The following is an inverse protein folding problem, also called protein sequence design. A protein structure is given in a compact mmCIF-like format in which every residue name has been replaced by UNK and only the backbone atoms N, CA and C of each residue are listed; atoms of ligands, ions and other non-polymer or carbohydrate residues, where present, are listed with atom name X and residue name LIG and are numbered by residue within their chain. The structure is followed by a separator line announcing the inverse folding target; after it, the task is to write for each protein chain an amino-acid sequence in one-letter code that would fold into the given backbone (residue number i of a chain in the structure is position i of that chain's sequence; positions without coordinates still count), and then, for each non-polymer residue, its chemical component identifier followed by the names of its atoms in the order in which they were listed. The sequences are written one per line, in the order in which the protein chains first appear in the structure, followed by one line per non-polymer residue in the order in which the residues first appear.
data_IF_257647914987
#
_entry.id   IF_257647914987
#
_cell.length_a   1.000
_cell.length_b   1.000
_cell.length_c   1.000
_cell.angle_alpha   90.00
_cell.angle_beta   90.00
_cell.angle_gamma   90.00
#
_symmetry.space_group_name_H-M   'P 1'
#
loop_
_entity.id
_entity.type
_entity.pdbx_description
1 polymer ?
#
# COMPACT_ATOMS: atom_id res chain seq x y z
N UNK A 1 -15.71 -27.35 11.19
CA UNK A 1 -15.83 -27.76 10.24
C UNK A 1 -14.54 -27.58 9.26
N UNK A 2 -13.63 -28.02 8.60
CA UNK A 2 -12.33 -27.92 7.80
C UNK A 2 -12.79 -27.14 7.06
N UNK A 3 -12.51 -25.95 6.71
CA UNK A 3 -13.13 -24.99 5.92
C UNK A 3 -11.57 -25.35 4.41
N UNK A 4 -12.01 -26.31 3.26
CA UNK A 4 -11.20 -26.79 2.38
C UNK A 4 -11.07 -25.25 1.57
N UNK A 5 -10.20 -24.43 1.27
CA UNK A 5 -10.07 -23.16 1.07
C UNK A 5 -10.25 -23.36 -0.67
N UNK A 6 -10.69 -22.60 -1.45
CA UNK A 6 -10.22 -22.39 -2.59
C UNK A 6 -8.38 -22.35 -3.20
N UNK A 7 -8.24 -23.60 -3.98
CA UNK A 7 -6.91 -23.57 -4.03
C UNK A 7 -7.07 -22.83 -5.14
N UNK A 8 -6.40 -21.51 -5.30
CA UNK A 8 -6.29 -20.54 -6.72
C UNK A 8 -5.44 -21.34 -7.39
N UNK A 9 -5.47 -21.84 -8.93
CA UNK A 9 -4.96 -22.87 -9.42
C UNK A 9 -3.47 -22.05 -9.98
N UNK A 10 -2.68 -22.37 -10.39
CA UNK A 10 -1.35 -22.04 -11.13
C UNK A 10 -1.44 -21.31 -12.38
N UNK A 11 -2.29 -20.12 -12.85
CA UNK A 11 -2.60 -19.30 -13.97
C UNK A 11 -4.04 -19.06 -13.80
N UNK A 12 -4.66 -18.80 -12.47
CA UNK A 12 -5.84 -17.54 -12.36
C UNK A 12 -4.92 -16.16 -12.75
N UNK A 13 -6.20 -15.33 -13.44
CA UNK A 13 -5.59 -13.96 -13.22
C UNK A 13 -5.62 -13.51 -11.70
N UNK A 14 -4.41 -12.74 -11.51
CA UNK A 14 -4.52 -11.44 -9.97
C UNK A 14 -5.72 -10.67 -10.47
N UNK A 15 -6.06 -10.16 -11.24
CA UNK A 15 -7.46 -9.29 -11.37
C UNK A 15 -8.35 -9.83 -10.97
N UNK A 16 -9.09 -11.20 -11.56
CA UNK A 16 -10.17 -11.49 -10.84
C UNK A 16 -9.49 -12.02 -9.65
N UNK A 17 -8.78 -12.24 -8.61
CA UNK A 17 -8.75 -12.05 -7.00
C UNK A 17 -8.75 -10.59 -6.49
N UNK A 18 -8.77 -9.55 -7.17
CA UNK A 18 -8.75 -8.28 -6.37
C UNK A 18 -9.88 -8.04 -6.85
N UNK A 19 -11.02 -8.55 -8.02
CA UNK A 19 -11.95 -8.49 -8.74
C UNK A 19 -13.01 -9.23 -7.45
N UNK A 20 -12.50 -10.70 -7.20
CA UNK A 20 -13.68 -11.49 -5.83
C UNK A 20 -12.94 -10.70 -4.49
N UNK A 21 -12.21 -9.82 -4.03
CA UNK A 21 -12.32 -9.08 -2.76
C UNK A 21 -13.09 -7.83 -3.17
N UNK A 22 -13.37 -7.38 -4.07
CA UNK A 22 -14.66 -5.90 -3.90
C UNK A 22 -16.05 -6.52 -3.98
N UNK A 23 -15.93 -8.14 -4.75
CA UNK A 23 -17.19 -8.65 -4.75
C UNK A 23 -18.14 -8.99 -3.69
N UNK A 24 -17.02 -9.12 -2.98
CA UNK A 24 -17.33 -10.10 -1.41
C UNK A 24 -17.40 -8.76 -0.19
N UNK A 25 -16.80 -7.37 -0.48
CA UNK A 25 -17.27 -6.21 0.43
C UNK A 25 -18.41 -5.91 -0.08
N UNK A 26 -18.98 -5.01 0.98
CA UNK A 26 -20.35 -4.27 1.12
C UNK A 26 -20.62 -3.32 0.20
N UNK A 27 -19.58 -2.70 -0.06
CA UNK A 27 -19.23 -1.46 -1.04
C UNK A 27 -19.11 -0.12 -0.15
N UNK A 28 -19.52 -0.13 0.68
CA UNK A 28 -19.68 1.44 2.02
C UNK A 28 -18.91 1.43 2.57
N UNK A 29 -17.86 1.20 2.87
CA UNK A 29 -16.73 1.93 3.74
C UNK A 29 -15.33 1.87 3.33
N UNK A 30 -14.31 2.03 3.08
CA UNK A 30 -12.90 2.15 2.93
C UNK A 30 -12.14 2.74 3.98
N UNK A 31 -11.06 1.72 4.41
CA UNK A 31 -9.84 1.98 5.50
C UNK A 31 -8.55 2.15 4.63
N UNK A 32 -8.00 3.26 5.00
CA UNK A 32 -6.65 3.50 4.54
C UNK A 32 -5.59 3.97 5.11
N UNK A 33 -4.19 3.87 4.28
CA UNK A 33 -3.10 4.17 4.87
C UNK A 33 -3.06 5.86 4.66
N UNK A 34 -2.31 6.39 5.53
CA UNK A 34 -2.42 7.91 5.95
C UNK A 34 -1.03 8.66 4.69
N UNK A 35 -1.38 7.96 3.62
CA UNK A 35 -0.19 8.47 2.30
C UNK A 35 -0.22 8.90 1.37
N UNK A 36 0.45 8.94 0.83
CA UNK A 36 -0.04 8.73 -1.41
C UNK A 36 -0.48 7.97 -1.86
N UNK A 37 -0.23 6.44 -1.34
CA UNK A 37 -0.58 5.46 -1.89
C UNK A 37 -2.35 4.86 -1.52
N UNK A 38 -1.85 5.32 -0.17
CA UNK A 38 -3.16 4.37 0.27
C UNK A 38 -4.66 5.93 0.00
N UNK A 39 -4.22 7.07 -0.19
CA UNK A 39 -5.17 7.64 -0.74
C UNK A 39 -5.22 7.61 -1.95
N UNK A 40 -4.34 7.35 -2.94
CA UNK A 40 -4.75 7.28 -4.44
C UNK A 40 -5.43 5.68 -4.39
N UNK A 41 -5.25 4.72 -3.33
CA UNK A 41 -6.11 3.13 -3.83
C UNK A 41 -7.49 3.70 -3.34
N UNK A 42 -7.56 4.40 -2.19
CA UNK A 42 -9.08 4.70 -1.69
C UNK A 42 -9.79 5.28 -2.90
N UNK A 43 -9.00 6.40 -4.01
CA UNK A 43 -9.67 7.19 -4.81
C UNK A 43 -9.90 6.12 -6.25
N UNK A 44 -9.46 5.07 -6.12
CA UNK A 44 -9.26 4.39 -7.54
C UNK A 44 -10.45 3.39 -7.30
N UNK A 45 -10.67 2.86 -5.90
CA UNK A 45 -11.76 2.26 -5.88
C UNK A 45 -13.02 3.23 -5.77
N UNK A 46 -12.99 4.19 -5.59
CA UNK A 46 -14.24 5.33 -5.64
C UNK A 46 -14.54 6.16 -6.87
N UNK A 47 -13.74 5.40 -7.94
CA UNK A 47 -13.63 5.95 -9.18
C UNK A 47 -14.71 4.71 -9.72
N UNK A 48 -14.13 3.55 -9.57
CA UNK A 48 -15.41 2.23 -9.44
C UNK A 48 -16.91 2.38 -8.68
N UNK A 49 -16.68 2.84 -7.71
CA UNK A 49 -17.85 2.45 -6.60
C UNK A 49 -17.71 4.21 -6.12
N UNK A 50 -18.86 4.66 -6.68
CA UNK A 50 -18.66 6.56 -6.39
C UNK A 50 -19.43 7.08 -4.80
N UNK A 51 -20.20 5.88 -4.43
CA UNK A 51 -20.67 5.96 -2.99
C UNK A 51 -19.80 5.70 -1.85
N UNK A 52 -19.07 5.53 -1.96
CA UNK A 52 -17.87 4.66 -1.01
C UNK A 52 -17.38 5.84 -0.30
N UNK A 53 -17.70 5.73 1.06
CA UNK A 53 -17.18 6.68 2.14
C UNK A 53 -15.72 6.35 2.13
N UNK A 54 -14.80 7.01 2.72
CA UNK A 54 -13.87 6.85 3.18
C UNK A 54 -13.85 7.01 5.20
N UNK A 55 -14.05 5.81 5.48
CA UNK A 55 -14.30 5.69 7.05
C UNK A 55 -13.32 5.86 7.88
N UNK A 56 -11.95 5.74 7.07
CA UNK A 56 -10.84 6.09 8.63
C UNK A 56 -9.88 5.63 7.92
N UNK A 57 -8.84 5.79 8.96
CA UNK A 57 -7.20 5.42 8.46
C UNK A 57 -6.52 4.68 9.54
N UNK A 58 -5.97 3.56 8.78
CA UNK A 58 -4.92 3.04 9.70
C UNK A 58 -3.21 3.28 9.61
N UNK A 59 -3.02 3.37 10.70
CA UNK A 59 -1.11 3.74 10.70
C UNK A 59 -0.38 3.17 11.01
N UNK A 60 -1.11 1.38 10.78
CA UNK A 60 0.10 0.88 11.38
C UNK A 60 -0.07 0.66 13.30
N UNK A 61 -0.40 1.52 13.64
CA UNK A 61 -0.39 1.56 15.16
C UNK A 61 -1.50 2.15 15.10
N UNK A 62 -2.25 2.84 14.88
CA UNK A 62 -4.17 3.65 15.54
C UNK A 62 -4.70 3.49 14.17
N UNK A 63 -5.72 2.70 14.47
CA UNK A 63 -7.07 3.08 13.37
C UNK A 63 -7.75 4.62 14.21
N UNK A 64 -8.00 5.47 13.15
CA UNK A 64 -8.74 6.42 13.11
C UNK A 64 -9.95 6.70 12.26
N UNK A 65 -11.19 6.26 13.02
CA UNK A 65 -12.59 6.38 12.35
C UNK A 65 -13.27 7.41 12.27
N UNK A 66 -13.56 7.91 11.66
CA UNK A 66 -14.00 9.41 10.94
C UNK A 66 -15.32 9.48 11.18
N UNK A 67 -15.93 10.08 11.47
CA UNK A 67 -17.62 11.18 11.38
C UNK A 67 -18.34 9.94 11.77
N UNK A 68 -18.10 9.09 12.73
CA UNK A 68 -18.98 8.42 13.38
C UNK A 68 -19.07 6.73 12.96
N UNK A 69 -17.77 6.57 12.29
CA UNK A 69 -17.64 4.85 12.03
C UNK A 69 -17.49 4.06 13.14
N UNK A 70 -18.09 3.15 12.97
CA UNK A 70 -18.40 1.79 14.46
C UNK A 70 -17.64 0.78 14.29
N UNK A 71 -17.26 0.11 15.41
CA UNK A 71 -16.31 -0.76 14.97
C UNK A 71 -16.79 -2.20 13.73
N UNK A 72 -17.54 -2.33 14.23
CA UNK A 72 -18.65 -3.33 13.46
C UNK A 72 -18.58 -2.72 11.55
N UNK A 73 -18.62 -1.75 11.39
CA UNK A 73 -18.31 -1.09 10.10
C UNK A 73 -16.74 -0.91 9.69
N UNK A 74 -15.97 -0.83 10.60
CA UNK A 74 -14.46 -0.99 10.44
C UNK A 74 -13.98 -2.16 10.13
N UNK A 75 -15.12 -3.22 10.91
CA UNK A 75 -14.04 -4.92 10.25
C UNK A 75 -14.95 -5.04 8.99
N UNK A 76 -16.06 -4.90 8.99
CA UNK A 76 -16.75 -4.75 7.49
C UNK A 76 -15.93 -4.10 5.83
N UNK A 77 -15.58 -3.07 6.65
CA UNK A 77 -14.88 -2.07 5.80
C UNK A 77 -13.74 -2.76 4.69
N UNK A 78 -13.29 -2.22 3.71
CA UNK A 78 -12.11 -2.74 2.24
C UNK A 78 -11.06 -1.90 3.02
N UNK A 79 -9.94 -2.61 4.07
CA UNK A 79 -8.51 -2.06 4.13
C UNK A 79 -7.83 -2.19 2.96
N UNK A 80 -7.75 -1.03 2.37
CA UNK A 80 -6.73 -0.51 1.10
C UNK A 80 -5.14 -0.28 1.90
N UNK A 81 -4.07 -0.38 0.83
CA UNK A 81 -2.70 -0.42 1.37
C UNK A 81 -2.04 -0.97 2.86
N UNK A 82 -2.84 -1.79 3.28
CA UNK A 82 -2.59 -2.50 4.23
C UNK A 82 -3.00 -4.04 4.43
N UNK A 83 -2.10 -4.60 5.01
CA UNK A 83 -1.75 -6.04 5.32
C UNK A 83 -2.51 -6.42 6.56
N UNK A 84 -3.86 -6.67 6.38
CA UNK A 84 -3.72 -7.15 8.06
C UNK A 84 -4.11 -8.32 8.16
N UNK A 85 -4.40 -9.06 8.93
CA UNK A 85 -4.12 -10.27 9.70
C UNK A 85 -5.23 -10.57 10.74
N UNK A 86 -6.18 -10.40 10.38
CA UNK A 86 -7.47 -10.40 11.20
C UNK A 86 -8.54 -11.07 10.38
N UNK A 87 -9.06 -12.61 10.92
CA UNK A 87 -9.91 -13.61 10.23
C UNK A 87 -11.64 -12.69 9.87
N UNK A 88 -11.86 -11.68 10.05
CA UNK A 88 -13.20 -10.81 9.48
C UNK A 88 -12.72 -9.73 9.12
N UNK A 89 -11.41 -9.65 8.36
CA UNK A 89 -10.87 -8.38 7.60
C UNK A 89 -10.23 -8.61 6.15
N UNK A 90 -11.14 -7.97 5.05
CA UNK A 90 -10.92 -7.80 3.79
C UNK A 90 -9.84 -6.97 3.93
N UNK A 91 -8.39 -6.89 2.98
CA UNK A 91 -7.56 -6.39 2.59
C UNK A 91 -7.55 -6.38 1.43
N UNK A 92 -6.44 -5.66 1.01
CA UNK A 92 -5.39 -5.84 -0.39
C UNK A 92 -4.65 -4.75 0.01
N UNK A 93 -3.11 -4.95 0.45
CA UNK A 93 -2.00 -4.82 0.77
C UNK A 93 -0.57 -5.25 -0.49
N UNK A 94 0.43 -4.96 -0.56
CA UNK A 94 1.44 -4.77 -1.69
C UNK A 94 2.59 -5.66 -0.33
N UNK A 95 2.81 -5.29 0.98
CA UNK A 95 3.82 -5.87 1.74
C UNK A 95 4.23 -7.16 1.75
N UNK A 96 5.44 -7.54 1.83
CA UNK A 96 5.83 -8.96 2.15
C UNK A 96 5.30 -9.41 3.47
N UNK A 97 4.30 -10.78 3.71
CA UNK A 97 3.79 -10.83 4.79
C UNK A 97 4.55 -12.52 5.10
N UNK A 98 4.85 -13.01 3.85
CA UNK A 98 5.42 -14.47 4.18
C UNK A 98 6.68 -14.69 4.75
N UNK A 99 6.82 -15.68 5.83
CA UNK A 99 8.15 -15.55 5.91
C UNK A 99 8.73 -17.05 5.12
N UNK A 100 7.83 -17.61 4.74
CA UNK A 100 7.97 -18.91 4.26
C UNK A 100 7.19 -19.16 2.34
N UNK A 101 7.45 -19.34 1.56
CA UNK A 101 5.91 -19.77 0.78
C UNK A 101 4.96 -20.36 0.88
N UNK A 102 5.19 -21.29 1.90
CA UNK A 102 3.87 -22.48 2.19
C UNK A 102 3.25 -22.39 3.73
N UNK A 103 3.68 -20.62 4.03
CA UNK A 103 3.19 -20.09 5.67
C UNK A 103 1.77 -19.84 5.01
N UNK A 104 0.48 -20.20 6.01
CA UNK A 104 -0.63 -20.25 5.68
C UNK A 104 -1.83 -19.15 6.16
N UNK A 105 -0.54 -17.90 6.62
CA UNK A 105 -1.55 -16.92 7.23
C UNK A 105 -2.75 -17.42 8.04
N UNK A 106 -2.92 -17.94 9.23
CA UNK A 106 -4.24 -18.31 9.87
C UNK A 106 -5.19 -17.56 9.70
N UNK A 107 -4.61 -15.99 10.29
CA UNK A 107 -5.40 -15.15 10.82
C UNK A 107 -6.10 -13.74 9.68
N UNK A 108 -5.64 -14.53 8.39
CA UNK A 108 -5.75 -13.13 7.49
C UNK A 108 -6.99 -13.72 7.07
N UNK A 109 -8.18 -13.03 6.53
CA UNK A 109 -9.01 -13.05 5.86
C UNK A 109 -8.62 -13.92 3.97
N UNK A 110 -9.61 -15.17 4.39
CA UNK A 110 -9.20 -15.75 2.80
C UNK A 110 -9.84 -15.20 1.70
N UNK A 111 -10.71 -13.99 1.55
CA UNK A 111 -10.71 -13.46 0.68
C UNK A 111 -9.80 -11.59 0.91
N UNK A 112 -8.60 -11.63 0.52
CA UNK A 112 -7.44 -10.59 0.76
C UNK A 112 -6.88 -10.60 -0.26
N UNK A 113 -6.17 -9.76 -1.10
CA UNK A 113 -5.54 -9.72 -2.03
C UNK A 113 -3.63 -9.47 -1.55
N UNK A 114 -2.74 -9.55 -1.86
CA UNK A 114 -1.71 -8.92 -1.60
C UNK A 114 -0.84 -10.00 -2.99
N UNK A 115 0.04 -9.26 -3.81
CA UNK A 115 1.02 -9.65 -4.81
C UNK A 115 1.44 -10.69 -4.27
N UNK A 116 2.62 -10.70 -3.12
CA UNK A 116 3.40 -11.56 -3.03
C UNK A 116 2.56 -12.45 -2.48
N UNK A 117 1.37 -12.58 -1.74
CA UNK A 117 0.45 -14.14 -1.59
C UNK A 117 0.58 -14.61 -2.29
N UNK A 118 -0.29 -14.38 -3.47
CA UNK A 118 -0.51 -14.79 -4.78
C UNK A 118 0.66 -15.66 -5.07
N UNK A 119 1.54 -14.94 -5.75
CA UNK A 119 2.52 -15.08 -6.68
C UNK A 119 3.77 -16.65 -5.21
N UNK A 120 3.01 -16.41 -4.15
CA UNK A 120 4.01 -17.11 -2.69
C UNK A 120 5.38 -16.96 -2.75
N UNK A 121 5.47 -15.07 -2.73
CA UNK A 121 6.96 -14.38 -2.42
C UNK A 121 6.76 -14.18 -1.02
N UNK A 122 8.10 -14.72 -0.28
CA UNK A 122 8.50 -14.85 0.94
C UNK A 122 9.53 -14.17 1.19
N UNK A 123 9.94 -14.30 2.64
CA UNK A 123 11.05 -13.39 3.15
C UNK A 123 12.60 -14.75 2.67
N UNK A 124 12.36 -16.06 2.79
CA UNK A 124 13.55 -16.78 2.50
C UNK A 124 13.75 -16.94 1.17
N UNK A 125 13.12 -16.35 -0.05
CA UNK A 125 13.47 -15.77 -1.56
C UNK A 125 13.41 -14.23 -1.71
N UNK A 126 13.04 -13.58 -1.06
CA UNK A 126 13.13 -11.85 -1.42
C UNK A 126 14.51 -11.47 -0.88
N UNK A 127 14.85 -10.00 -0.52
CA UNK A 127 15.59 -9.02 -0.24
C UNK A 127 16.97 -9.48 -1.17
N UNK A 128 17.32 -10.32 -1.83
CA UNK A 128 18.37 -10.47 -2.80
C UNK A 128 18.94 -9.09 -3.17
N UNK A 129 18.63 -7.96 -3.03
CA UNK A 129 19.20 -6.78 -3.07
C UNK A 129 19.56 -6.53 -4.81
N UNK A 130 19.89 -5.55 -5.18
CA UNK A 130 20.11 -4.66 -6.63
C UNK A 130 20.73 -5.78 -7.69
N UNK A 131 21.34 -7.14 -7.07
CA UNK A 131 21.91 -7.82 -8.54
C UNK A 131 21.44 -8.65 -8.06
N UNK A 132 19.43 -9.13 -7.75
CA UNK A 132 19.21 -10.00 -7.86
C UNK A 132 18.61 -10.56 -9.57
N UNK A 133 18.21 -11.44 -9.70
CA UNK A 133 18.03 -12.13 -11.25
C UNK A 133 16.82 -12.62 -11.14
N UNK A 134 16.52 -13.03 -10.02
CA UNK A 134 15.08 -13.53 -10.06
C UNK A 134 13.92 -12.92 -9.20
N UNK A 135 12.64 -13.53 -9.23
CA UNK A 135 11.65 -12.41 -8.61
C UNK A 135 12.09 -11.96 -6.76
N UNK A 136 12.01 -11.16 -6.87
CA UNK A 136 11.78 -10.80 -5.30
C UNK A 136 10.80 -9.95 -4.87
N UNK A 137 10.36 -9.28 -3.61
CA UNK A 137 9.49 -8.90 -2.91
C UNK A 137 8.26 -7.91 -4.16
N UNK A 138 7.42 -7.38 -4.87
CA UNK A 138 6.69 -6.42 -4.92
C UNK A 138 7.57 -5.31 -4.86
N UNK A 139 7.39 -4.38 -5.69
CA UNK A 139 7.97 -3.38 -5.85
C UNK A 139 7.41 -2.20 -6.13
N UNK A 140 6.07 -2.25 -6.57
CA UNK A 140 4.89 -0.84 -6.98
C UNK A 140 4.06 -0.85 -5.74
N UNK A 141 3.45 0.24 -5.90
CA UNK A 141 2.57 0.94 -4.80
C UNK A 141 1.42 -0.18 -5.04
N UNK A 142 0.58 -0.04 -4.03
CA UNK A 142 -1.26 -0.98 -3.83
C UNK A 142 -1.87 -0.67 -4.92
N UNK A 143 -2.51 0.96 -5.48
CA UNK A 143 -2.72 1.67 -5.94
C UNK A 143 -2.47 1.38 -7.68
N UNK A 144 -1.41 0.96 -7.83
CA UNK A 144 -1.03 0.33 -9.47
C UNK A 144 -1.66 -0.53 -9.58
N UNK A 145 -2.30 -1.87 -8.76
CA UNK A 145 -2.57 -3.41 -9.37
C UNK A 145 -4.39 -3.03 -9.06
N UNK A 146 -4.65 -2.12 -8.23
CA UNK A 146 -6.04 -1.14 -8.09
C UNK A 146 -6.14 -0.54 -9.67
N UNK A 147 -5.78 0.03 -9.93
CA UNK A 147 -6.10 1.28 -11.04
C UNK A 147 -6.37 -0.17 -12.63
N UNK A 148 -5.16 -1.08 -12.63
CA UNK A 148 -5.15 -2.19 -14.11
C UNK A 148 -6.40 -3.06 -13.22
N UNK A 149 -7.02 -3.93 -12.26
CA UNK A 149 -7.56 -4.70 -11.73
C UNK A 149 -9.29 -3.72 -11.87
N UNK A 150 -9.40 -2.97 -11.76
CA UNK A 150 -10.85 -2.26 -11.92
C UNK A 150 -10.92 -1.92 -13.36
N UNK A 151 -9.89 -1.89 -14.12
CA UNK A 151 -9.72 -1.10 -15.20
C UNK A 151 -10.08 0.35 -15.74
N UNK A 152 -9.62 0.91 -14.59
CA UNK A 152 -9.31 3.05 -14.45
C UNK A 152 -8.65 3.14 -15.23
N UNK A 153 -8.70 4.07 -16.35
CA UNK A 153 -7.94 5.06 -16.83
C UNK A 153 -6.65 5.68 -16.17
N UNK A 154 -5.80 5.33 -16.53
CA UNK A 154 -4.28 5.89 -15.63
C UNK A 154 -4.46 7.47 -15.93
N UNK A 155 -4.13 8.29 -15.57
CA UNK A 155 -4.20 9.93 -15.85
C UNK A 155 -2.80 10.21 -16.90
N UNK A 156 -3.54 11.68 -17.91
CA UNK A 156 -2.58 11.61 -19.07
C UNK A 156 -1.07 11.71 -18.74
N UNK A 157 -0.01 11.72 -19.84
CA UNK A 157 1.58 11.65 -19.43
C UNK A 157 1.96 12.83 -19.32
N UNK A 158 2.25 13.46 -17.82
CA UNK A 158 2.83 14.68 -17.68
C UNK A 158 1.73 15.84 -16.85
N UNK A 159 0.88 15.13 -16.68
CA UNK A 159 -0.47 15.83 -15.54
C UNK A 159 -0.11 15.05 -14.18
N UNK A 160 -0.07 16.00 -13.15
CA UNK A 160 0.49 15.96 -11.98
C UNK A 160 -0.20 14.67 -11.62
N UNK A 161 -1.45 14.34 -11.52
CA UNK A 161 -2.02 12.96 -11.49
C UNK A 161 -1.19 11.74 -12.07
N UNK A 162 -0.34 12.13 -13.10
CA UNK A 162 -0.03 10.72 -13.67
C UNK A 162 1.44 10.94 -12.76
N UNK A 163 2.52 12.06 -12.26
CA UNK A 163 3.42 12.15 -11.81
C UNK A 163 3.14 11.54 -10.28
N UNK A 164 1.83 12.23 -9.28
CA UNK A 164 1.06 11.25 -8.21
C UNK A 164 1.14 9.59 -8.20
N UNK A 165 0.60 8.87 -9.00
CA UNK A 165 0.65 7.62 -9.63
C UNK A 165 2.15 7.54 -9.68
N UNK A 166 3.31 7.54 -10.51
CA UNK A 166 4.76 7.51 -10.46
C UNK A 166 5.05 8.08 -8.44
N UNK A 167 4.55 8.80 -7.74
CA UNK A 167 5.34 9.01 -7.14
C UNK A 167 4.97 8.20 -5.66
N UNK A 168 3.79 7.50 -5.83
CA UNK A 168 3.15 6.35 -4.91
C UNK A 168 4.24 5.53 -4.45
N UNK A 169 4.27 4.67 -3.02
CA UNK A 169 5.51 4.29 -2.31
C UNK A 169 6.72 4.15 -3.13
N UNK A 170 6.86 5.60 -3.33
CA UNK A 170 8.35 5.57 -3.82
C UNK A 170 8.09 5.04 -5.06
N UNK A 171 7.81 4.09 -6.21
CA UNK A 171 7.58 3.28 -7.15
C UNK A 171 8.80 3.77 -7.97
N UNK A 172 8.52 5.44 -8.21
CA UNK A 172 9.72 5.82 -9.84
C UNK A 172 11.79 5.36 -8.85
N UNK A 173 11.33 5.59 -7.85
CA UNK A 173 12.77 5.35 -7.52
C UNK A 173 13.43 3.80 -7.05
N UNK A 174 11.99 3.02 -6.91
CA UNK A 174 12.45 1.51 -6.79
C UNK A 174 12.40 0.84 -8.11
N UNK A 175 11.81 1.26 -9.12
CA UNK A 175 12.24 0.99 -10.40
C UNK A 175 13.37 1.32 -10.66
N UNK A 176 13.89 2.51 -10.91
CA UNK A 176 15.71 2.71 -10.90
C UNK A 176 16.86 1.66 -9.83
N UNK A 177 16.07 1.49 -8.48
CA UNK A 177 16.83 0.73 -7.64
C UNK A 177 17.10 -1.05 -8.36
N UNK A 178 16.19 -1.43 -8.51
CA UNK A 178 16.14 -3.08 -8.46
C UNK A 178 14.90 -2.92 -10.09
N UNK A 179 16.20 -2.85 -11.04
CA UNK A 179 15.03 -3.00 -12.53
C UNK A 179 15.02 -4.31 -12.57
N UNK A 180 15.98 -5.14 -12.63
CA UNK A 180 15.35 -6.69 -12.99
C UNK A 180 14.19 -7.40 -11.73
N UNK A 181 14.06 -6.67 -11.08
CA UNK A 181 12.55 -7.90 -9.77
C UNK A 181 11.51 -6.40 -10.98
N UNK A 182 11.32 -5.21 -10.88
CA UNK A 182 10.57 -4.53 -11.05
C UNK A 182 9.68 -4.94 -12.81
N UNK A 183 10.96 -5.42 -13.62
CA UNK A 183 10.59 -5.89 -14.83
C UNK A 183 9.75 -7.23 -14.85
N UNK A 184 10.46 -7.96 -13.82
CA UNK A 184 9.99 -9.50 -13.87
C UNK A 184 8.16 -9.11 -13.17
N UNK A 185 8.04 -8.70 -11.96
CA UNK A 185 6.53 -8.05 -11.71
C UNK A 185 5.80 -7.58 -12.69
N UNK A 186 6.84 -6.54 -14.00
CA UNK A 186 5.53 -6.16 -14.87
C UNK A 186 4.92 -6.98 -15.52
N UNK A 187 6.17 -8.22 -16.01
CA UNK A 187 5.59 -8.86 -17.12
C UNK A 187 5.05 -10.17 -16.30
N UNK A 188 4.89 -9.89 -15.70
CA UNK A 188 3.95 -11.03 -14.60
C UNK A 188 2.23 -10.54 -14.27
N UNK A 189 2.44 -9.55 -14.27
CA UNK A 189 0.87 -8.77 -13.80
C UNK A 189 0.66 -7.48 -14.13
N UNK A 190 1.29 -6.79 -15.37
CA UNK A 190 0.79 -5.63 -16.04
C UNK A 190 1.08 -5.82 -17.43
N UNK A 191 0.59 -4.85 -18.51
CA UNK A 191 1.06 -4.52 -19.54
C UNK A 191 1.40 -2.77 -19.88
N UNK A 192 1.59 -2.88 -21.83
CA UNK A 192 1.67 -1.71 -21.91
C UNK A 192 0.61 -0.59 -21.91
N UNK A 193 -1.02 -0.92 -21.35
CA UNK A 193 -1.43 -0.49 -21.22
C UNK A 193 -1.81 0.48 -19.72
N UNK A 194 -0.52 0.00 -18.42
CA UNK A 194 -0.17 0.69 -17.13
C UNK A 194 0.70 1.32 -18.11
N UNK A 195 0.17 2.31 -18.44
CA UNK A 195 1.26 3.45 -19.10
C UNK A 195 2.62 4.26 -18.12
N UNK A 196 2.18 4.38 -16.85
CA UNK A 196 2.53 4.92 -15.68
C UNK A 196 4.03 3.55 -15.28
N UNK A 197 3.53 2.70 -15.28
CA UNK A 197 4.36 1.58 -14.95
C UNK A 197 5.18 0.77 -15.91
N UNK A 198 4.66 1.13 -16.96
CA UNK A 198 5.52 0.92 -18.70
C UNK A 198 6.52 2.13 -18.52
N UNK A 199 6.37 3.37 -18.40
CA UNK A 199 7.27 4.12 -18.55
C UNK A 199 8.36 4.01 -17.33
N UNK A 200 7.80 4.06 -16.19
CA UNK A 200 9.05 3.82 -14.63
C UNK A 200 9.43 2.62 -15.54
N UNK A 201 9.46 1.31 -15.48
CA UNK A 201 10.17 0.15 -15.88
C UNK A 201 11.29 -0.55 -16.97
N UNK A 202 10.40 0.78 -18.16
CA UNK A 202 11.57 0.98 -19.07
C UNK A 202 12.55 2.20 -18.70
N UNK A 203 12.30 2.63 -18.26
CA UNK A 203 13.36 4.07 -17.68
C UNK A 203 13.47 5.20 -17.97
N UNK A 204 12.02 5.22 -18.74
CA UNK A 204 11.95 6.44 -19.93
C UNK A 204 11.93 7.46 -18.71
N UNK A 205 10.94 7.33 -17.69
CA UNK A 205 10.87 8.51 -16.94
C UNK A 205 11.22 9.22 -16.08
N UNK A 206 12.51 8.46 -15.39
CA UNK A 206 13.66 9.50 -15.17
C UNK A 206 14.92 10.10 -15.77
N UNK A 207 14.21 9.05 -17.27
CA UNK A 207 15.47 9.86 -18.26
C UNK A 207 14.84 11.43 -18.75
N UNK A 208 13.80 11.41 -18.60
CA UNK A 208 12.93 13.03 -19.25
C UNK A 208 13.05 14.38 -17.77
N UNK A 209 14.08 14.90 -18.54
CA UNK A 209 13.95 16.44 -17.87
C UNK A 209 12.72 16.71 -17.15
N UNK A 210 11.79 16.71 -18.32
CA UNK A 210 9.98 17.46 -18.40
C UNK A 210 9.30 16.57 -17.40
N UNK A 211 10.03 15.33 -16.73
CA UNK A 211 9.26 14.73 -15.77
C UNK A 211 10.10 14.94 -14.29
N UNK A 212 11.21 15.30 -14.54
CA UNK A 212 12.21 15.72 -12.75
C UNK A 212 11.54 17.06 -12.51
N UNK A 213 11.08 18.11 -13.85
CA UNK A 213 10.31 19.26 -13.37
C UNK A 213 9.47 19.15 -12.37
N UNK A 214 8.86 18.49 -13.33
CA UNK A 214 6.84 18.28 -12.88
C UNK A 214 6.55 17.50 -11.34
N UNK A 215 7.75 16.50 -11.18
CA UNK A 215 7.94 15.46 -10.11
C UNK A 215 7.99 15.93 -8.93
N UNK A 216 9.38 17.11 -9.25
CA UNK A 216 9.76 18.10 -8.30
C UNK A 216 8.83 19.30 -7.87
N UNK A 217 7.58 19.85 -8.65
CA UNK A 217 6.81 20.63 -8.11
C UNK A 217 5.38 20.02 -7.48
N UNK A 218 5.36 18.61 -7.85
CA UNK A 218 4.36 17.84 -7.35
C UNK A 218 4.90 17.71 -5.56
N UNK A 219 6.10 16.83 -5.32
CA UNK A 219 6.38 16.88 -3.93
C UNK A 219 6.81 18.48 -3.25
N UNK A 220 6.81 19.61 -3.73
CA UNK A 220 6.88 20.89 -3.23
C UNK A 220 5.28 21.38 -3.16
N UNK A 221 4.16 21.21 -3.70
CA UNK A 221 2.86 21.03 -3.51
C UNK A 221 2.49 19.88 -2.60
N UNK A 222 2.79 18.78 -2.43
CA UNK A 222 2.55 17.45 -1.30
C UNK A 222 3.33 18.53 0.01
N UNK A 223 3.99 18.92 0.13
CA UNK A 223 5.20 19.67 1.38
C UNK A 223 4.52 20.43 1.51
N UNK A 224 3.97 21.49 0.59
CA UNK A 224 2.97 22.90 0.88
C UNK A 224 1.63 22.39 1.95
N UNK A 225 1.30 21.25 1.20
CA UNK A 225 -0.32 20.52 1.58
C UNK A 225 -0.23 19.73 2.97
N UNK A 226 1.29 19.68 3.84
CA UNK A 226 1.71 19.34 4.64
C UNK A 226 2.41 18.10 5.17
N UNK A 227 2.87 17.10 3.86
CA UNK A 227 3.24 15.49 4.09
C UNK A 227 4.40 15.73 4.87
N UNK A 228 5.14 14.70 5.14
CA UNK A 228 6.00 14.64 6.28
C UNK A 228 7.16 14.93 5.16
N UNK A 229 8.34 15.51 5.15
CA UNK A 229 9.38 15.58 4.96
C UNK A 229 10.54 14.98 5.09
N UNK A 230 9.94 13.71 5.79
CA UNK A 230 10.54 12.24 6.02
C UNK A 230 11.60 11.95 5.42
N UNK A 231 12.88 11.51 5.05
CA UNK A 231 13.58 10.70 3.75
C UNK A 231 12.73 9.31 4.02
N UNK A 232 12.63 8.43 3.10
CA UNK A 232 12.53 6.78 2.99
C UNK A 232 14.01 6.45 3.57
N UNK A 233 15.29 6.81 2.88
CA UNK A 233 16.27 6.48 3.57
C UNK A 233 17.58 7.39 4.22
N UNK A 234 18.40 7.29 4.96
CA UNK A 234 19.69 7.74 5.30
C UNK A 234 19.83 8.00 4.12
N UNK A 235 20.89 7.19 3.34
CA UNK A 235 21.09 7.08 1.95
C UNK A 235 20.63 7.41 0.65
N UNK A 236 21.15 8.10 -0.32
CA UNK A 236 20.37 7.79 -1.63
C UNK A 236 20.96 7.09 -2.71
N UNK A 237 19.91 5.79 -3.10
CA UNK A 237 20.58 5.27 -4.07
C UNK A 237 21.42 5.87 -4.82
N UNK A 238 22.78 4.80 -5.37
CA UNK A 238 23.92 5.65 -6.37
C UNK A 238 22.79 5.30 -7.65
N UNK A 239 21.92 4.07 -8.00
CA UNK A 239 21.69 3.95 -8.81
C UNK A 239 20.10 4.80 -9.63
N UNK A 240 20.23 5.49 -8.32
CA UNK A 240 19.15 6.79 -9.14
C UNK A 240 19.92 7.99 -9.47
N UNK A 241 19.87 9.00 -10.57
CA UNK A 241 20.27 10.38 -11.02
C UNK A 241 20.28 10.85 -9.60
N UNK A 242 21.22 11.68 -9.60
CA UNK A 242 21.69 12.77 -8.68
C UNK A 242 20.36 13.85 -8.39
N UNK A 243 19.99 14.09 -9.56
CA UNK A 243 18.85 15.27 -9.70
C UNK A 243 17.90 14.73 -9.11
N UNK A 244 17.07 13.43 -8.91
CA UNK A 244 16.33 12.54 -8.33
C UNK A 244 16.62 12.72 -6.98
N UNK A 245 17.25 12.06 -6.67
CA UNK A 245 17.76 11.81 -4.80
C UNK A 245 17.28 12.55 -3.65
N UNK A 246 16.91 13.81 -3.78
CA UNK A 246 16.02 14.53 -3.28
C UNK A 246 14.79 14.38 -2.89
N UNK A 247 14.30 14.15 -4.12
CA UNK A 247 12.82 13.76 -4.24
C UNK A 247 12.12 12.09 -3.38
N UNK A 248 13.16 11.66 -2.80
CA UNK A 248 12.76 10.12 -2.35
C UNK A 248 12.62 10.52 -1.03
N UNK A 249 11.03 10.06 -0.83
CA UNK A 249 10.43 10.11 0.21
C UNK A 249 9.18 11.24 0.37
N UNK A 250 8.82 12.06 0.99
CA UNK A 250 7.59 12.59 1.03
C UNK A 250 6.16 11.70 0.74
N UNK A 251 6.11 10.79 1.37
CA UNK A 251 4.70 10.03 1.20
C UNK A 251 3.70 10.16 2.07
N UNK A 252 3.83 10.24 3.32
CA UNK A 252 3.29 9.97 4.20
C UNK A 252 3.10 10.75 5.38
N UNK A 253 1.33 11.38 5.90
CA UNK A 253 0.62 11.77 7.04
C UNK A 253 0.99 11.57 8.04
N UNK A 254 2.62 12.19 9.07
CA UNK A 254 2.39 11.64 10.43
C UNK A 254 1.51 11.59 11.62
N UNK A 255 1.43 10.67 11.85
CA UNK A 255 0.11 10.69 13.23
C UNK A 255 1.13 9.92 14.82
N UNK A 256 0.92 10.73 15.95
CA UNK A 256 0.97 9.72 16.90
C UNK A 256 -0.07 9.90 17.99
N UNK A 257 -0.17 8.58 19.02
CA UNK A 257 -1.03 9.57 19.96
C UNK A 257 -1.17 10.34 20.34
N UNK A 258 -0.29 11.48 20.21
CA UNK A 258 -0.03 12.58 21.01
C UNK A 258 -0.61 13.89 19.84
N UNK A 259 -0.79 13.39 18.67
CA UNK A 259 -1.44 14.44 17.51
C UNK A 259 -2.48 14.72 17.99
N UNK A 260 -2.61 16.10 17.55
CA UNK A 260 -3.74 17.01 17.76
C UNK A 260 -4.48 16.41 16.70
N UNK A 261 -6.20 16.19 16.81
CA UNK A 261 -6.73 15.40 15.84
C UNK A 261 -7.43 16.60 15.14
N UNK A 262 -7.41 17.63 15.15
CA UNK A 262 -7.91 18.55 14.73
C UNK A 262 -6.90 19.15 13.49
N UNK A 263 -5.59 19.38 13.86
CA UNK A 263 -4.15 20.09 13.11
C UNK A 263 -4.32 18.84 12.10
N UNK A 264 -3.67 17.54 12.69
CA UNK A 264 -3.66 16.58 11.73
C UNK A 264 -4.92 16.02 10.83
N UNK A 265 -5.79 16.16 11.21
CA UNK A 265 -7.01 15.83 9.98
C UNK A 265 -7.28 17.35 9.08
N UNK A 266 -6.77 18.24 9.37
CA UNK A 266 -6.53 19.62 8.54
C UNK A 266 -5.76 19.45 7.14
N UNK A 267 -4.48 18.73 8.12
CA UNK A 267 -3.41 18.42 7.10
C UNK A 267 -3.65 17.06 6.06
N UNK A 268 -4.46 15.96 6.79
CA UNK A 268 -4.69 15.08 6.01
C UNK A 268 -6.25 15.31 4.75
N UNK A 269 -6.62 16.40 5.36
CA UNK A 269 -8.00 16.63 3.91
C UNK A 269 -7.42 17.70 3.17
N UNK A 270 -6.15 18.28 3.56
CA UNK A 270 -5.71 19.23 2.50
C UNK A 270 -4.88 18.15 1.25
N UNK A 271 -4.46 17.43 1.97
CA UNK A 271 -3.56 16.20 0.59
C UNK A 271 -4.72 15.35 0.23
N UNK A 272 -5.83 14.93 0.85
CA UNK A 272 -7.01 14.24 0.25
C UNK A 272 -7.47 15.29 -0.92
N UNK A 273 -7.89 16.23 -0.46
CA UNK A 273 -8.55 17.02 -1.09
C UNK A 273 -7.43 17.77 -2.56
N UNK A 274 -6.31 17.67 -2.19
CA UNK A 274 -4.84 17.74 -3.58
C UNK A 274 -5.21 16.69 -4.44
N UNK A 275 -5.40 15.55 -4.04
CA UNK A 275 -4.94 14.68 -4.72
C UNK A 275 -6.21 14.01 -5.31
N UNK A 276 -7.43 13.70 -4.92
CA UNK A 276 -8.81 14.50 -5.37
C UNK A 276 -8.98 15.20 -6.80
N UNK A 277 -8.81 15.92 -6.24
CA UNK A 277 -8.57 17.55 -7.31
C UNK A 277 -8.08 16.92 -8.68
N UNK A 278 -6.52 16.98 -8.52
CA UNK A 278 -5.89 16.17 -9.67
C UNK A 278 -6.42 15.24 -10.40
N UNK A 279 -7.27 14.64 -9.87
CA UNK A 279 -8.12 13.01 -10.61
C UNK A 279 -9.24 13.36 -10.84
N UNK A 280 -9.89 14.99 -10.76
CA UNK A 280 -11.22 15.02 -10.83
C UNK A 280 -12.49 14.62 -10.02
N UNK A 281 -11.86 13.98 -8.99
CA UNK A 281 -12.65 13.89 -8.26
C UNK A 281 -13.35 14.33 -7.52
N UNK A 282 -14.51 14.86 -7.06
CA UNK A 282 -15.25 15.24 -5.99
C UNK A 282 -15.40 14.33 -4.68
N UNK A 283 -15.27 14.78 -3.51
CA UNK A 283 -15.69 14.00 -2.27
C UNK A 283 -16.16 14.80 -1.34
N UNK A 284 -16.61 13.92 0.06
CA UNK A 284 -16.92 15.20 0.99
C UNK A 284 -15.67 14.49 2.07
N UNK A 285 -14.82 15.35 2.63
CA UNK A 285 -14.15 15.85 3.20
C UNK A 285 -14.27 15.11 4.67
N UNK A 286 -13.58 13.87 5.82
CA UNK A 286 -13.87 13.64 7.08
C UNK A 286 -13.91 14.80 7.98
N UNK A 287 -15.02 15.31 8.73
CA UNK A 287 -15.58 16.35 9.72
C UNK A 287 -14.59 16.35 11.17
N UNK A 288 -14.24 14.99 11.51
CA UNK A 288 -14.36 15.03 12.91
C UNK A 288 -13.59 12.86 12.43
N UNK A 289 -12.85 13.29 13.22
CA UNK A 289 -12.06 11.60 14.28
C UNK A 289 -12.54 11.42 15.22
N UNK A 290 -13.83 10.27 15.10
CA UNK A 290 -14.76 10.04 16.30
C UNK A 290 -14.47 8.79 16.73
N UNK A 291 -12.94 8.20 16.68
CA UNK A 291 -12.92 7.08 16.90
C UNK A 291 -11.57 7.11 16.59
N UNK A 292 -10.38 6.94 17.79
CA UNK A 292 -9.07 6.00 17.82
C UNK A 292 -9.12 4.74 18.64
N UNK A 293 -8.47 3.99 18.12
CA UNK A 293 -8.49 2.55 18.75
C UNK A 293 -6.39 2.30 18.35
N UNK A 294 -6.02 1.96 19.24
CA UNK A 294 -4.45 1.97 19.61
C UNK A 294 -3.74 0.44 19.94
N UNK A 295 -3.22 -0.17 18.64
CA UNK A 295 -2.05 -1.61 18.90
C UNK A 295 -1.08 -1.34 19.75
N UNK A 296 -0.60 -2.15 20.14
CA UNK A 296 1.10 -2.41 20.36
C UNK A 296 1.71 -3.02 19.32
N UNK A 297 2.88 -1.96 18.70
CA UNK A 297 4.04 -2.58 17.81
C UNK A 297 4.87 -3.44 18.01
N UNK A 298 5.38 -4.28 17.48
CA UNK A 298 6.30 -4.87 17.79
C UNK A 298 7.56 -5.07 16.50
N UNK A 299 8.86 -4.95 16.62
CA UNK A 299 9.85 -4.98 15.51
C UNK A 299 10.87 -5.90 15.55
N UNK A 300 10.58 -7.47 15.79
CA UNK A 300 11.56 -8.14 15.96
C UNK A 300 12.73 -8.56 14.30
N UNK A 301 13.88 -9.25 14.62
CA UNK A 301 14.40 -10.02 13.65
C UNK A 301 13.16 -11.13 13.10
N UNK A 302 13.18 -11.10 11.66
CA UNK A 302 12.49 -12.48 10.90
C UNK A 302 13.24 -13.63 11.32
N UNK A 303 14.16 -13.40 11.72
CA UNK A 303 14.86 -14.92 11.89
C UNK A 303 15.09 -15.26 13.35
N UNK A 304 14.56 -14.36 13.77
CA UNK A 304 14.07 -14.70 15.22
C UNK A 304 12.58 -15.12 15.76
N UNK A 305 11.98 -15.60 14.36
CA UNK A 305 10.68 -16.44 14.23
C UNK A 305 11.26 -17.66 14.08
N UNK A 306 10.50 -18.49 15.28
CA UNK A 306 10.52 -19.72 14.36
C UNK A 306 10.34 -20.16 13.36
N UNK A 307 11.42 -20.38 12.27
CA UNK A 307 10.92 -20.65 10.84
C UNK A 307 10.25 -22.63 11.38
N UNK A 308 9.01 -22.27 10.51
CA UNK A 308 7.78 -23.32 10.08
C UNK A 308 6.68 -23.13 11.66
N UNK A 309 7.26 -22.27 12.58
CA UNK A 309 6.02 -22.22 13.22
C UNK A 309 5.36 -20.86 13.26
N UNK A 310 5.31 -19.53 12.15
CA UNK A 310 5.48 -18.61 11.61
C UNK A 310 3.76 -18.21 12.29
N UNK A 311 2.91 -19.60 11.37
CA UNK A 311 0.96 -19.60 11.64
C UNK A 311 1.18 -19.74 12.91
N UNK A 312 1.51 -20.45 14.00
CA UNK A 312 1.29 -20.57 15.50
C UNK A 312 1.94 -19.39 15.87
N UNK A 313 2.82 -19.04 15.75
CA UNK A 313 3.34 -17.21 16.31
C UNK A 313 2.02 -16.43 15.96
N UNK A 314 2.16 -16.19 14.60
CA UNK A 314 0.72 -15.26 14.55
C UNK A 314 -0.79 -15.16 15.46
N UNK A 315 -1.09 -16.73 15.30
CA UNK A 315 -2.09 -17.03 16.73
C UNK A 315 -1.79 -16.68 17.89
N UNK A 316 -0.81 -17.30 18.80
CA UNK A 316 0.20 -17.15 20.12
C UNK A 316 -0.01 -15.38 20.06
N UNK A 317 0.53 -14.63 19.15
CA UNK A 317 1.35 -13.30 19.71
C UNK A 317 -0.34 -12.13 18.80
N UNK A 318 -1.44 -12.94 18.53
CA UNK A 318 -3.08 -12.33 18.42
C UNK A 318 -2.60 -11.15 17.35
N UNK A 319 -1.46 -11.50 16.51
CA UNK A 319 -1.29 -10.74 15.26
C UNK A 319 -1.93 -9.78 14.64
N UNK A 320 -2.47 -8.93 14.45
CA UNK A 320 -3.23 -8.23 14.26
C UNK A 320 -3.16 -7.50 12.66
N UNK A 321 -1.91 -7.25 12.36
CA UNK A 321 -1.12 -6.60 11.05
C UNK A 321 0.05 -6.90 11.02
N UNK A 322 0.81 -7.00 9.47
CA UNK A 322 2.23 -7.24 9.58
C UNK A 322 2.85 -7.01 8.53
N UNK A 323 3.89 -6.61 8.32
CA UNK A 323 5.38 -6.50 7.19
C UNK A 323 6.18 -6.65 7.68
N UNK A 324 6.92 -7.94 6.78
CA UNK A 324 8.62 -7.48 6.56
C UNK A 324 9.26 -6.23 5.43
N UNK A 325 9.37 -5.56 6.59
CA UNK A 325 9.78 -4.65 5.68
C UNK A 325 11.67 -4.38 5.45
N UNK A 326 12.41 -4.93 5.97
CA UNK A 326 13.42 -6.12 5.42
C UNK A 326 13.67 -6.74 6.12
N UNK A 327 15.73 -6.77 5.40
CA UNK A 327 15.85 -8.29 5.94
C UNK A 327 16.07 -8.63 7.61
N UNK A 328 16.32 -7.32 8.37
CA UNK A 328 16.24 -7.60 9.73
C UNK A 328 15.00 -6.84 10.72
N UNK A 329 14.30 -6.79 9.97
CA UNK A 329 12.80 -6.33 10.56
C UNK A 329 11.53 -6.82 10.03
N UNK A 330 10.76 -7.80 10.64
CA UNK A 330 9.48 -7.46 10.68
C UNK A 330 8.81 -6.86 11.69
N UNK A 331 7.52 -6.09 11.04
CA UNK A 331 6.62 -4.75 11.72
C UNK A 331 5.21 -5.63 12.17
N UNK A 332 5.32 -5.58 13.16
CA UNK A 332 3.90 -6.49 13.38
C UNK A 332 2.83 -5.39 14.49
N UNK A 333 1.37 -5.61 14.75
CA UNK A 333 0.20 -4.86 15.75
C UNK A 333 0.17 -5.91 15.87
N UNK A 334 -0.29 -6.00 17.67
CA UNK A 334 -1.24 -6.64 17.99
C UNK A 334 -2.29 -5.64 19.11
N UNK A 335 -3.04 -6.23 20.11
CA UNK A 335 -4.21 -5.73 20.62
C UNK A 335 -5.38 -4.57 20.21
N UNK A 336 -4.77 -4.63 18.89
CA UNK A 336 -5.70 -3.48 17.69
C UNK A 336 -7.03 -4.44 17.93
N UNK A 337 -8.11 -4.15 18.71
CA UNK A 337 -9.27 -5.33 19.18
C UNK A 337 -10.68 -4.19 18.17
N UNK A 338 -11.16 -4.49 16.52
CA UNK A 338 -12.42 -3.86 16.06
C UNK A 338 -13.19 -4.92 16.40
#
# INVERSE_FOLDING_TARGET
VSAQWPYVEPGSDWKEAVLGVVDDWDGRHVITSPDVDGLLSFLAVRHAFPNVILGGVYTTSHLLGFDGLTRDEAREALWLDHDISHPGIRCMGQHLVNLNPEDLLPRRHPVSFNPNVFYKQAFTNSFQGRSGRTRDKYPFATCHFLFSALGIPEPERGTTAYHLLAHADGTWGTCQDYKVNTRIWYDEMFDESDRVLTDLVLGEYCADPVNLERHTRLVEQLIENGISTRRARESSSSAIPLAWQSLQGNQGIGFTKRSDHGKWLSKFNAILRFVADELGQDLDLPKAITMQISGRVETPYPNSIPNRDFDQFMLDEEIFSHAIKSFRMIRYTTDLRI
#
